data_IF_760713695069
#
_entry.id   IF_760713695069
#
_cell.length_a   1.000
_cell.length_b   1.000
_cell.length_c   1.000
_cell.angle_alpha   90.00
_cell.angle_beta   90.00
_cell.angle_gamma   90.00
#
_symmetry.space_group_name_H-M   'P 1'
#
loop_
_entity.id
_entity.type
_entity.pdbx_description
1 polymer ?
#
# COMPACT_ATOMS: atom_id res chain seq x y z
N UNK A 1 -13.48 -6.31 13.52
CA UNK A 1 -13.16 -7.26 11.92
C UNK A 1 -11.82 -7.50 12.05
N UNK A 2 -11.47 -9.07 11.62
CA UNK A 2 -9.86 -9.64 11.13
C UNK A 2 -9.18 -8.12 10.46
N UNK A 3 -8.28 -8.10 10.65
CA UNK A 3 -7.30 -7.43 9.76
C UNK A 3 -7.12 -8.64 8.00
N UNK A 4 -7.72 -8.30 7.23
CA UNK A 4 -7.51 -8.92 6.22
C UNK A 4 -5.65 -9.64 5.66
N UNK A 5 -5.26 -10.65 5.50
CA UNK A 5 -4.49 -11.08 5.45
C UNK A 5 -4.26 -12.34 4.13
N UNK A 6 -2.79 -11.81 2.94
CA UNK A 6 -2.96 -12.18 1.70
C UNK A 6 -1.86 -12.72 1.58
N UNK A 7 -1.43 -14.30 0.92
CA UNK A 7 -0.53 -14.97 0.77
C UNK A 7 -0.08 -14.16 -0.70
N UNK A 8 1.18 -14.03 -1.25
CA UNK A 8 1.47 -13.64 -2.20
C UNK A 8 3.00 -14.37 -2.76
N UNK A 9 2.86 -14.29 -4.04
CA UNK A 9 4.45 -15.43 -4.72
C UNK A 9 5.75 -14.29 -3.80
N UNK A 10 6.77 -14.68 -3.10
CA UNK A 10 7.59 -14.10 -2.37
C UNK A 10 8.56 -13.00 -3.12
N UNK A 11 8.61 -13.20 -4.62
CA UNK A 11 9.24 -12.33 -5.37
C UNK A 11 7.73 -10.55 -5.83
N UNK A 12 7.38 -10.65 -5.16
CA UNK A 12 6.08 -9.43 -5.14
C UNK A 12 6.80 -8.47 -3.90
N UNK A 13 7.29 -9.22 -3.27
CA UNK A 13 7.47 -8.49 -1.62
C UNK A 13 9.53 -8.81 -1.55
N UNK A 14 9.70 -8.99 -3.09
CA UNK A 14 11.42 -8.64 -2.66
C UNK A 14 11.27 -7.14 -2.50
N UNK A 15 12.91 -6.56 -2.03
CA UNK A 15 13.15 -5.57 -1.94
C UNK A 15 14.05 -5.27 -3.13
N UNK A 16 14.33 -5.96 -3.70
CA UNK A 16 15.27 -5.76 -5.33
C UNK A 16 16.92 -5.84 -4.49
N UNK A 17 17.96 -5.28 -5.36
CA UNK A 17 18.87 -5.02 -4.69
C UNK A 17 19.47 -3.41 -6.18
N UNK A 18 20.00 -2.60 -5.14
CA UNK A 18 20.52 -1.33 -5.82
C UNK A 18 21.87 -1.91 -6.93
N UNK A 19 21.37 -1.33 -8.13
CA UNK A 19 23.05 -1.43 -9.34
C UNK A 19 23.42 -0.43 -9.51
N UNK A 20 24.59 -0.08 -8.77
CA UNK A 20 25.43 1.16 -9.10
C UNK A 20 25.54 1.34 -10.58
N UNK A 21 25.63 0.41 -11.48
CA UNK A 21 26.37 0.65 -12.50
C UNK A 21 24.97 0.95 -13.47
N UNK A 22 23.57 1.23 -13.29
CA UNK A 22 22.60 1.64 -13.68
C UNK A 22 21.53 2.64 -13.04
N UNK A 23 21.81 3.36 -11.50
CA UNK A 23 21.39 3.69 -10.60
C UNK A 23 20.03 3.68 -10.28
N UNK A 24 19.82 2.43 -10.38
CA UNK A 24 18.18 1.64 -10.75
C UNK A 24 18.50 0.57 -9.11
N UNK A 25 17.26 0.23 -8.52
CA UNK A 25 16.78 -0.83 -8.46
C UNK A 25 15.96 -2.02 -8.82
N UNK A 26 17.00 -3.26 -8.90
CA UNK A 26 16.59 -4.34 -9.37
C UNK A 26 16.12 -5.38 -8.82
N UNK A 27 14.86 -6.16 -9.42
CA UNK A 27 14.24 -7.01 -8.93
C UNK A 27 13.25 -6.51 -7.33
N UNK A 28 13.39 -5.45 -7.44
CA UNK A 28 12.09 -5.30 -6.23
C UNK A 28 10.65 -5.71 -6.99
N UNK A 29 9.99 -6.42 -6.21
CA UNK A 29 8.79 -6.66 -5.94
C UNK A 29 7.69 -5.17 -6.17
N UNK A 30 7.11 -5.23 -6.88
CA UNK A 30 5.63 -4.64 -7.24
C UNK A 30 5.02 -3.95 -5.88
N UNK A 31 4.61 -4.94 -4.76
CA UNK A 31 3.85 -4.34 -3.45
C UNK A 31 5.38 -3.68 -2.68
N UNK A 32 6.89 -4.13 -2.86
CA UNK A 32 7.83 -3.14 -1.76
C UNK A 32 7.91 -1.59 -2.94
N UNK A 33 8.03 -1.72 -4.57
CA UNK A 33 8.08 -0.76 -5.06
C UNK A 33 7.37 0.58 -4.86
N UNK A 34 6.03 -0.07 -4.46
CA UNK A 34 4.54 0.75 -3.88
C UNK A 34 4.47 1.39 -2.96
N UNK A 35 5.49 1.37 -1.81
CA UNK A 35 5.90 1.48 -0.80
C UNK A 35 5.74 3.24 -0.33
N UNK A 36 4.78 3.57 -0.03
CA UNK A 36 4.55 5.50 -0.26
C UNK A 36 4.38 5.77 1.26
N UNK A 37 4.24 5.26 2.53
CA UNK A 37 4.68 6.28 3.75
C UNK A 37 4.83 7.61 3.65
N UNK A 38 6.38 7.46 3.71
CA UNK A 38 7.54 8.96 3.32
C UNK A 38 6.59 9.78 2.38
N UNK A 39 6.02 9.04 1.24
CA UNK A 39 5.61 10.54 0.09
C UNK A 39 3.87 11.24 0.44
N UNK A 40 3.40 10.21 1.30
CA UNK A 40 2.08 10.89 1.79
C UNK A 40 2.51 11.39 2.86
N UNK A 41 3.42 11.47 3.50
CA UNK A 41 3.64 12.56 4.81
C UNK A 41 4.20 13.79 4.36
N UNK A 42 5.05 13.63 2.98
CA UNK A 42 5.74 14.92 2.45
C UNK A 42 4.20 15.60 1.83
N UNK A 43 3.12 15.34 1.43
CA UNK A 43 1.80 15.58 0.15
C UNK A 43 2.56 15.08 -0.60
N UNK A 44 3.63 14.41 -1.19
CA UNK A 44 3.81 13.97 -2.53
C UNK A 44 3.25 13.20 -3.59
N UNK A 45 3.24 12.79 -4.58
CA UNK A 45 2.21 12.06 -5.36
C UNK A 45 3.05 10.56 -4.83
N UNK A 46 2.22 9.64 -4.63
CA UNK A 46 2.21 8.01 -4.35
C UNK A 46 3.26 6.95 -5.35
N UNK A 47 4.15 6.57 -5.18
CA UNK A 47 4.93 5.47 -5.79
C UNK A 47 3.74 4.83 -6.75
N UNK A 48 4.20 4.01 -7.78
CA UNK A 48 3.45 3.21 -8.68
C UNK A 48 2.17 2.42 -7.87
N UNK A 49 1.09 2.28 -7.53
CA UNK A 49 0.10 1.48 -7.24
C UNK A 49 0.24 0.03 -7.61
N UNK A 50 0.18 -1.11 -6.56
CA UNK A 50 0.00 -2.57 -7.07
C UNK A 50 -1.58 -3.12 -7.34
N UNK A 51 -1.71 -4.41 -8.19
CA UNK A 51 -2.70 -4.86 -8.60
C UNK A 51 -2.75 -6.26 -7.66
N UNK A 52 -4.40 -6.17 -6.89
CA UNK A 52 -4.42 -7.48 -6.24
C UNK A 52 -5.49 -8.01 -6.69
N UNK A 53 -6.36 -9.21 -6.56
CA UNK A 53 -7.50 -9.47 -6.99
C UNK A 53 -8.45 -8.03 -7.77
N UNK A 54 -8.14 -8.06 -8.87
CA UNK A 54 -8.92 -6.47 -9.68
C UNK A 54 -8.30 -5.32 -9.06
N UNK A 55 -8.32 -5.03 -7.94
CA UNK A 55 -8.21 -4.57 -6.82
C UNK A 55 -7.00 -3.21 -7.21
N UNK A 56 -6.82 -2.10 -6.97
CA UNK A 56 -5.42 -1.04 -6.79
C UNK A 56 -5.41 -0.81 -5.40
N UNK A 57 -3.76 -0.88 -5.44
CA UNK A 57 -3.73 -1.08 -3.75
C UNK A 57 -2.38 -0.10 -3.79
N UNK A 58 -2.10 0.46 -2.35
CA UNK A 58 -0.72 0.77 -2.39
C UNK A 58 -0.45 0.58 -1.09
N UNK A 59 1.64 0.31 -0.82
CA UNK A 59 1.87 -0.21 0.89
C UNK A 59 1.98 1.06 1.61
N UNK A 60 2.08 1.25 2.88
CA UNK A 60 2.37 1.80 3.47
C UNK A 60 3.33 1.28 4.37
N UNK A 61 3.40 0.21 4.74
CA UNK A 61 4.21 -0.51 5.91
C UNK A 61 5.06 -1.90 5.58
N UNK A 62 6.04 -1.88 5.84
CA UNK A 62 7.16 -3.01 5.75
C UNK A 62 7.22 -3.52 6.65
N UNK A 63 7.25 -4.82 7.13
CA UNK A 63 8.15 -5.40 8.16
C UNK A 63 8.15 -7.10 8.11
N UNK A 64 8.97 -7.21 9.53
CA UNK A 64 8.78 -8.77 9.52
C UNK A 64 7.81 -9.95 9.05
N UNK A 65 6.30 -9.66 9.47
CA UNK A 65 4.89 -10.07 9.08
C UNK A 65 4.39 -9.52 7.61
N UNK A 66 5.31 -8.98 6.69
CA UNK A 66 4.47 -8.78 5.45
C UNK A 66 4.82 -7.10 5.30
N UNK A 67 3.96 -6.88 4.05
CA UNK A 67 4.19 -5.62 3.61
C UNK A 67 2.19 -5.46 4.28
N UNK A 68 1.88 -3.71 4.97
CA UNK A 68 0.90 -3.35 5.12
C UNK A 68 0.61 -2.55 4.07
N UNK A 69 -0.66 -2.91 3.47
CA UNK A 69 -1.40 -1.82 1.91
C UNK A 69 -2.92 -1.34 2.62
N UNK A 70 -3.45 -0.55 1.86
CA UNK A 70 -4.86 -0.07 1.91
C UNK A 70 -5.34 -0.08 0.07
N UNK A 71 -6.49 -0.02 0.28
CA UNK A 71 -6.81 -0.35 -1.26
C UNK A 71 -6.98 1.41 -2.01
N UNK A 72 -6.77 1.44 -2.64
CA UNK A 72 -7.32 2.83 -3.26
C UNK A 72 -8.54 2.78 -4.39
N UNK A 73 -9.44 3.80 -3.98
CA UNK A 73 -10.87 4.02 -4.51
C UNK A 73 -10.55 5.26 -5.00
N UNK A 74 -11.65 5.52 -6.44
CA UNK A 74 -12.49 6.83 -7.08
C UNK A 74 -13.29 7.42 -5.36
N UNK A 75 -12.76 8.91 -5.57
CA UNK A 75 -13.35 9.70 -4.60
C UNK A 75 -14.86 9.05 -4.45
N UNK A 76 -15.50 9.29 -5.54
CA UNK A 76 -16.97 8.87 -6.00
C UNK A 76 -17.37 7.89 -5.41
N UNK A 77 -16.40 6.39 -5.03
CA UNK A 77 -16.81 5.28 -4.24
C UNK A 77 -16.49 5.31 -2.85
N UNK A 78 -15.92 6.30 -2.62
CA UNK A 78 -15.38 6.28 -0.63
C UNK A 78 -16.52 6.78 0.10
N UNK A 79 -17.07 5.82 0.68
CA UNK A 79 -18.48 6.10 1.89
C UNK A 79 -18.17 6.91 2.93
N UNK A 80 -16.67 7.50 3.09
CA UNK A 80 -16.20 7.99 4.14
C UNK A 80 -16.13 9.71 3.55
N UNK A 81 -15.60 10.63 4.60
CA UNK A 81 -15.17 11.64 4.81
C UNK A 81 -13.33 11.54 4.59
N UNK A 82 -13.08 12.01 3.34
CA UNK A 82 -12.46 12.50 2.32
C UNK A 82 -11.39 13.31 3.19
N UNK A 83 -9.90 13.46 3.36
CA UNK A 83 -8.76 14.55 3.96
C UNK A 83 -7.89 14.21 3.30
N UNK A 84 -6.94 15.29 4.01
CA UNK A 84 -5.42 15.61 3.99
C UNK A 84 -4.73 14.47 4.90
N UNK A 85 -3.47 14.01 4.81
CA UNK A 85 -2.71 13.28 5.58
C UNK A 85 -2.92 14.36 6.81
N UNK A 86 -2.08 15.89 6.16
CA UNK A 86 -2.32 16.71 7.65
C UNK A 86 -3.77 16.70 8.09
N UNK A 87 -4.62 16.72 7.95
CA UNK A 87 -6.03 16.79 9.11
C UNK A 87 -5.77 15.56 9.76
N UNK A 88 -5.55 14.64 9.12
CA UNK A 88 -5.76 13.34 10.02
C UNK A 88 -4.62 13.12 10.86
N UNK A 89 -3.27 13.90 10.51
CA UNK A 89 -2.39 14.16 12.02
C UNK A 89 -2.62 15.05 13.25
N UNK A 90 -3.60 15.99 12.81
CA UNK A 90 -3.88 16.55 13.98
C UNK A 90 -4.84 15.73 14.88
N UNK A 91 -5.85 14.81 14.35
CA UNK A 91 -6.48 13.79 15.51
C UNK A 91 -5.63 12.51 16.12
N UNK A 92 -4.31 12.31 16.10
CA UNK A 92 -3.58 11.99 17.09
C UNK A 92 -3.73 10.41 17.31
N UNK A 93 -3.91 10.70 18.75
CA UNK A 93 -4.20 9.05 19.57
C UNK A 93 -5.84 8.72 18.79
N UNK A 94 -6.87 9.44 18.46
CA UNK A 94 -7.80 8.74 17.95
C UNK A 94 -7.84 8.00 16.50
N UNK A 95 -6.36 8.63 15.91
CA UNK A 95 -6.07 7.99 14.39
C UNK A 95 -5.53 6.78 14.44
N UNK A 96 -5.29 6.13 15.50
CA UNK A 96 -3.98 5.23 15.59
C UNK A 96 -4.92 4.01 16.22
N UNK A 97 -6.09 4.37 16.89
CA UNK A 97 -6.75 3.55 17.46
C UNK A 97 -7.86 3.02 16.26
N UNK A 98 -7.99 3.67 15.46
CA UNK A 98 -9.47 3.81 14.05
C UNK A 98 -9.16 1.67 13.74
N UNK A 99 -10.65 1.27 13.64
CA UNK A 99 -9.90 0.06 12.98
C UNK A 99 -10.08 0.24 11.79
N UNK A 100 -10.09 1.33 10.93
CA UNK A 100 -10.39 1.62 9.33
C UNK A 100 -8.31 1.78 9.14
N UNK A 101 -7.81 1.97 10.52
CA UNK A 101 -6.79 2.10 10.44
C UNK A 101 -6.41 3.73 9.69
N UNK A 102 -4.58 4.22 10.50
CA UNK A 102 -4.52 5.24 9.88
C UNK A 102 -4.78 6.00 9.14
N UNK A 103 -4.85 5.36 7.76
CA UNK A 103 -4.05 6.29 6.58
C UNK A 103 -6.04 6.28 5.72
N UNK A 104 -6.70 5.58 6.58
CA UNK A 104 -8.51 5.50 6.02
C UNK A 104 -8.75 7.20 5.39
N UNK A 105 -9.35 7.00 4.52
CA UNK A 105 -9.81 8.36 4.07
C UNK A 105 -8.45 9.05 3.64
N UNK A 106 -7.37 9.44 3.60
CA UNK A 106 -6.10 9.95 3.24
C UNK A 106 -6.51 10.06 1.57
N UNK A 107 -6.53 11.23 1.11
CA UNK A 107 -6.37 11.32 -0.19
C UNK A 107 -4.98 11.21 -0.99
N UNK A 108 -4.95 10.69 -1.78
CA UNK A 108 -3.10 10.29 -2.23
C UNK A 108 -3.29 10.96 -3.71
N UNK A 109 -2.14 11.22 -4.33
CA UNK A 109 -2.41 11.59 -5.74
C UNK A 109 -1.65 10.39 -6.51
N UNK A 110 -1.81 10.18 -7.87
CA UNK A 110 -0.85 9.18 -8.34
C UNK A 110 -1.41 9.45 -10.21
N UNK A 111 -0.32 9.32 -10.87
CA UNK A 111 -0.64 9.93 -12.29
C UNK A 111 -1.75 11.09 -12.73
N UNK A 112 -1.74 12.12 -12.12
CA UNK A 112 -2.73 13.24 -11.98
C UNK A 112 -4.42 13.40 -11.63
N UNK A 113 -4.01 11.99 -10.95
CA UNK A 113 -5.37 11.64 -10.43
C UNK A 113 -5.36 11.41 -8.86
N UNK A 114 -6.29 11.75 -8.41
CA UNK A 114 -6.94 11.75 -7.02
C UNK A 114 -7.38 10.65 -6.23
N UNK A 115 -7.12 10.00 -5.39
CA UNK A 115 -7.23 8.62 -5.06
C UNK A 115 -7.52 8.72 -3.57
N UNK A 116 -8.82 7.55 -2.96
CA UNK A 116 -8.52 7.59 -1.36
C UNK A 116 -8.24 6.34 -1.16
N UNK A 117 -7.52 6.44 0.05
CA UNK A 117 -7.00 5.51 0.93
C UNK A 117 -8.40 4.53 1.68
N UNK A 118 -8.79 3.44 1.38
CA UNK A 118 -9.57 3.01 1.51
C UNK A 118 -9.28 1.80 2.57
N UNK A 119 -9.35 1.44 3.76
CA UNK A 119 -9.25 0.57 5.34
C UNK A 119 -10.67 -0.45 4.79
N UNK A 120 -10.48 -1.52 6.19
CA UNK A 120 -8.99 -1.69 6.87
C UNK A 120 -7.85 -1.48 6.20
N UNK A 121 -6.72 -1.79 6.50
CA UNK A 121 -5.48 -2.13 6.28
C UNK A 121 -5.66 -3.39 5.92
N UNK A 122 -4.67 -4.42 4.78
CA UNK A 122 -4.58 -5.94 4.41
C UNK A 122 -3.21 -5.58 4.50
N UNK A 123 -2.40 -7.18 5.26
CA UNK A 123 -1.03 -7.46 5.55
C UNK A 123 -0.84 -8.61 4.16
N UNK A 124 -0.40 -8.30 3.75
CA UNK A 124 0.50 -9.03 2.17
C UNK A 124 1.66 -9.70 2.55
N UNK A 125 1.90 -10.80 3.04
CA UNK A 125 2.83 -11.91 3.22
C UNK A 125 3.39 -12.73 2.42
N UNK A 126 4.44 -13.39 2.09
CA UNK A 126 5.13 -13.98 1.22
C UNK A 126 4.65 -15.61 1.51
N UNK A 127 3.70 -16.21 0.83
CA UNK A 127 3.19 -17.12 0.42
C UNK A 127 3.97 -18.39 -0.04
N UNK A 128 3.45 -19.97 0.16
CA UNK A 128 4.44 -20.80 -1.01
C UNK A 128 4.30 -20.63 -1.90
N UNK A 129 5.53 -20.46 -3.24
CA UNK A 129 5.42 -20.31 -4.41
C UNK A 129 4.75 -21.41 -5.01
N UNK A 130 3.88 -21.20 -5.99
CA UNK A 130 2.80 -22.02 -6.52
C UNK A 130 3.96 -22.59 -7.72
N UNK A 131 3.95 -23.71 -7.05
CA UNK A 131 4.88 -24.82 -8.18
C UNK A 131 4.09 -24.63 -9.32
N UNK A 132 3.88 -24.32 -10.25
CA UNK A 132 3.64 -24.34 -11.69
C UNK A 132 3.42 -25.62 -11.87
N UNK A 133 2.47 -26.69 -11.49
CA UNK A 133 2.53 -27.89 -12.32
C UNK A 133 2.45 -27.97 -13.45
N UNK A 134 3.51 -28.03 -14.19
CA UNK A 134 3.33 -28.22 -15.85
C UNK A 134 2.50 -29.94 -16.25
N UNK A 135 0.96 -29.19 -16.43
CA UNK A 135 0.54 -30.56 -16.99
C UNK A 135 -0.42 -29.70 -17.83
#
# INVERSE_FOLDING_TARGET
>A
MAARSHAVEPSRLAHGVWCHASEKQIGEGDICASYSADRIGMGQPIRKPFRYAGELWVCVGTGPSGAEAYRLLHPSLFCGTARTYHDRCRDDDRARGDHAGFYDGIIVRHAGRELVMAGPPATFFAGEEAQLSLF
#
